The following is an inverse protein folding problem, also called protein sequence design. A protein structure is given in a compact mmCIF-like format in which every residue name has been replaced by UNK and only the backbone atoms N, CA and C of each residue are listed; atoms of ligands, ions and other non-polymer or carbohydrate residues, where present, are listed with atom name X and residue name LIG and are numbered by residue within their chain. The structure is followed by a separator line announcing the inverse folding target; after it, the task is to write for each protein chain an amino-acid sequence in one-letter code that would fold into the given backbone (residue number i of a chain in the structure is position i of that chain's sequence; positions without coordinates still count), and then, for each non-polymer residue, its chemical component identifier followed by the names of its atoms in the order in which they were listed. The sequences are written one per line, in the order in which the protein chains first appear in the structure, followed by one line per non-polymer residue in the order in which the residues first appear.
data_IF_395355409312
#
_entry.id   IF_395355409312
#
_cell.length_a   1.000
_cell.length_b   1.000
_cell.length_c   1.000
_cell.angle_alpha   90.00
_cell.angle_beta   90.00
_cell.angle_gamma   90.00
#
_symmetry.space_group_name_H-M   'P 1'
#
loop_
_entity.id
_entity.type
_entity.pdbx_description
1 polymer ?
#
# COMPACT_ATOMS: atom_id res chain seq x y z
N UNK A 1 45.31 14.10 30.42
CA UNK A 1 46.34 14.64 30.76
C UNK A 1 46.74 14.74 32.24
N UNK A 2 46.23 15.60 33.31
CA UNK A 2 46.70 15.56 34.34
C UNK A 2 46.38 14.18 35.51
N UNK A 3 45.82 12.83 34.85
CA UNK A 3 45.85 12.06 36.05
C UNK A 3 47.24 10.87 35.25
N UNK A 4 47.86 11.01 34.11
CA UNK A 4 49.14 10.56 33.75
C UNK A 4 50.37 12.03 34.21
N UNK A 5 50.13 13.23 34.75
CA UNK A 5 50.94 13.87 35.29
C UNK A 5 50.95 13.52 36.49
N UNK A 6 49.97 13.26 37.47
CA UNK A 6 50.18 12.86 38.88
C UNK A 6 50.21 11.38 38.89
N UNK A 7 49.78 9.95 38.43
CA UNK A 7 50.76 9.35 38.38
C UNK A 7 52.52 8.70 37.97
N UNK A 8 52.88 9.84 37.09
CA UNK A 8 53.98 9.86 36.53
C UNK A 8 54.86 10.48 38.07
N UNK A 9 54.39 11.80 38.94
CA UNK A 9 55.28 12.59 39.66
C UNK A 9 54.63 11.35 41.27
N UNK A 10 53.87 10.76 41.45
CA UNK A 10 53.73 9.62 42.69
C UNK A 10 54.77 8.24 42.32
N UNK A 11 54.96 8.19 41.16
CA UNK A 11 56.26 7.09 40.26
C UNK A 11 57.56 7.61 40.85
N UNK A 12 57.78 9.13 40.72
CA UNK A 12 59.34 9.60 40.30
C UNK A 12 59.72 10.19 42.10
N UNK A 13 58.33 10.50 42.66
CA UNK A 13 58.45 10.83 44.39
C UNK A 13 58.84 9.61 45.10
N UNK A 14 58.17 8.06 44.75
CA UNK A 14 58.57 7.05 45.14
C UNK A 14 59.68 6.44 44.93
N UNK A 15 60.26 6.83 43.65
CA UNK A 15 61.41 6.61 43.02
C UNK A 15 63.12 7.42 43.79
N UNK A 16 62.90 8.04 44.12
CA UNK A 16 63.61 9.44 45.00
C UNK A 16 64.49 8.67 46.01
N UNK A 17 63.63 7.69 47.18
CA UNK A 17 64.05 6.75 48.32
C UNK A 17 65.06 5.85 47.67
N UNK A 18 64.49 5.10 46.46
CA UNK A 18 65.39 4.10 46.03
C UNK A 18 66.95 4.77 45.21
N UNK A 19 67.19 5.81 44.59
CA UNK A 19 68.38 6.41 44.34
C UNK A 19 68.77 6.64 45.68
N UNK A 20 68.51 7.54 46.70
CA UNK A 20 68.97 7.95 47.62
C UNK A 20 69.81 6.60 48.77
N UNK A 21 69.17 5.25 48.50
CA UNK A 21 69.73 4.15 48.93
C UNK A 21 70.88 3.55 48.02
N UNK A 22 70.84 4.23 46.85
CA UNK A 22 71.87 3.60 45.80
C UNK A 22 72.99 4.70 45.30
N UNK A 23 72.99 5.84 45.96
CA UNK A 23 74.20 6.77 45.68
C UNK A 23 74.97 7.15 46.99
N UNK A 24 75.19 6.65 48.61
CA UNK A 24 75.66 6.65 49.45
C UNK A 24 76.19 5.48 50.02
N UNK A 25 77.15 5.16 50.05
CA UNK A 25 78.16 4.42 50.95
C UNK A 25 78.56 4.96 52.04
N UNK A 26 78.75 4.93 53.35
CA UNK A 26 79.32 5.63 54.28
C UNK A 26 78.72 6.27 54.81
N UNK A 27 78.49 6.27 56.29
CA UNK A 27 78.71 6.86 57.49
C UNK A 27 77.21 7.40 57.89
N UNK A 28 76.26 6.41 58.37
CA UNK A 28 75.51 7.17 59.42
C UNK A 28 75.55 6.75 60.88
N UNK A 29 76.37 8.09 60.79
CA UNK A 29 76.85 7.62 62.82
C UNK A 29 75.44 7.95 63.09
N UNK A 30 74.48 7.21 64.30
CA UNK A 30 73.08 7.09 64.82
C UNK A 30 72.28 6.45 64.20
N UNK A 31 72.16 5.14 64.98
CA UNK A 31 70.91 4.10 64.09
C UNK A 31 69.06 4.53 64.31
N UNK A 32 69.10 5.96 65.03
CA UNK A 32 68.39 6.81 65.79
C UNK A 32 67.84 7.72 64.37
N UNK A 33 69.25 8.22 63.77
CA UNK A 33 68.21 8.97 62.56
C UNK A 33 67.91 8.53 61.32
N UNK A 34 68.22 7.23 61.21
CA UNK A 34 67.73 6.45 59.56
C UNK A 34 66.25 6.49 59.99
N UNK A 35 65.94 5.41 61.23
CA UNK A 35 64.32 5.11 61.47
C UNK A 35 63.68 6.43 61.82
N UNK A 36 64.24 7.60 61.52
CA UNK A 36 63.38 8.53 61.95
C UNK A 36 62.90 9.06 60.27
N UNK A 37 64.12 9.53 59.41
CA UNK A 37 64.71 9.22 58.01
C UNK A 37 62.90 8.52 57.24
N UNK A 38 63.09 7.05 57.26
CA UNK A 38 62.15 6.34 56.60
C UNK A 38 60.53 6.54 57.07
N UNK A 39 60.78 6.70 58.46
CA UNK A 39 59.42 7.19 59.13
C UNK A 39 58.59 8.33 58.17
N UNK A 40 59.40 9.35 58.33
CA UNK A 40 58.63 10.79 57.47
C UNK A 40 58.96 10.64 55.89
N UNK A 41 59.52 9.70 55.23
CA UNK A 41 59.35 8.74 53.67
C UNK A 41 58.47 8.28 53.61
N UNK A 42 57.68 7.29 54.74
CA UNK A 42 56.51 6.07 54.94
C UNK A 42 55.43 7.43 55.14
N UNK A 43 55.39 8.24 55.84
CA UNK A 43 54.22 9.07 56.26
C UNK A 43 53.90 10.79 55.15
N UNK A 44 54.99 10.53 53.80
CA UNK A 44 54.77 11.58 52.80
C UNK A 44 54.10 10.56 52.10
N UNK A 45 54.41 9.62 51.73
CA UNK A 45 54.00 8.34 51.21
C UNK A 45 52.63 8.42 51.38
N UNK A 46 52.23 7.93 52.35
CA UNK A 46 51.27 7.91 52.95
C UNK A 46 50.13 8.80 53.00
N UNK A 47 50.40 9.98 53.08
CA UNK A 47 50.17 11.46 52.69
C UNK A 47 49.48 11.81 51.43
N UNK A 48 50.50 11.30 50.55
CA UNK A 48 49.95 11.12 49.15
C UNK A 48 48.86 10.31 48.57
N UNK A 49 48.71 9.39 49.32
CA UNK A 49 47.79 7.99 48.94
C UNK A 49 46.79 8.24 49.41
N UNK A 50 46.62 8.83 50.58
CA UNK A 50 45.29 9.09 51.11
C UNK A 50 44.71 10.45 50.54
N UNK A 51 45.81 11.47 49.90
CA UNK A 51 44.90 12.66 49.55
C UNK A 51 44.77 12.37 48.05
N UNK A 52 44.97 11.00 47.12
CA UNK A 52 44.47 10.01 45.84
C UNK A 52 43.53 9.86 46.31
N UNK A 53 43.35 8.75 46.93
CA UNK A 53 42.29 7.92 47.72
C UNK A 53 41.08 8.57 47.76
N UNK A 54 41.48 9.50 48.92
CA UNK A 54 39.98 10.43 48.74
C UNK A 54 39.69 11.22 48.11
N UNK A 55 39.86 11.45 46.96
CA UNK A 55 39.23 12.13 45.20
C UNK A 55 38.73 11.26 44.55
N UNK A 56 39.76 9.92 44.35
CA UNK A 56 39.31 8.77 43.68
C UNK A 56 38.35 8.05 43.84
N UNK A 57 38.34 7.73 45.21
CA UNK A 57 37.36 6.49 45.65
C UNK A 57 35.70 7.32 45.40
N UNK A 58 35.43 7.79 46.13
CA UNK A 58 33.90 8.83 46.20
C UNK A 58 33.31 9.02 45.05
N UNK A 59 34.15 9.50 43.83
CA UNK A 59 34.25 9.53 42.26
C UNK A 59 33.74 8.71 41.46
N UNK A 60 34.28 7.51 41.70
CA UNK A 60 34.09 6.27 41.28
C UNK A 60 32.63 5.06 41.62
N UNK A 61 32.47 5.83 42.20
CA UNK A 61 31.00 5.35 43.33
C UNK A 61 29.82 5.91 43.02
N UNK A 62 30.50 6.81 43.21
CA UNK A 62 29.57 8.32 42.69
C UNK A 62 29.10 8.27 40.88
N UNK A 63 29.72 7.27 40.04
CA UNK A 63 29.64 7.15 38.52
C UNK A 63 29.44 6.17 38.52
N UNK A 64 29.64 5.12 39.10
CA UNK A 64 28.78 3.94 39.44
C UNK A 64 27.31 4.50 39.45
N UNK A 65 26.94 4.95 40.95
CA UNK A 65 25.57 5.05 41.25
C UNK A 65 24.71 5.67 39.98
N UNK A 66 25.54 6.67 39.40
CA UNK A 66 24.83 7.57 38.56
C UNK A 66 24.41 6.50 37.30
N UNK A 67 25.52 5.53 37.00
CA UNK A 67 25.66 4.80 36.30
C UNK A 67 24.15 3.79 35.72
N UNK A 68 24.31 3.19 36.72
CA UNK A 68 22.89 2.22 37.28
C UNK A 68 21.84 3.37 37.50
N UNK A 69 21.76 4.26 38.16
CA UNK A 69 20.38 4.90 38.25
C UNK A 69 19.85 5.47 36.85
N UNK A 70 21.00 5.43 35.82
CA UNK A 70 20.48 6.20 34.33
C UNK A 70 19.99 4.72 33.26
N UNK A 71 20.52 3.41 33.59
CA UNK A 71 20.31 2.63 33.58
C UNK A 71 19.06 1.99 33.40
N UNK A 72 18.48 1.98 34.89
CA UNK A 72 17.14 1.78 35.27
C UNK A 72 16.61 2.97 34.71
N UNK A 73 16.45 3.77 34.87
CA UNK A 73 15.99 5.14 34.22
C UNK A 73 15.04 4.83 32.53
N UNK A 74 16.49 4.05 32.12
CA UNK A 74 15.98 3.91 30.66
C UNK A 74 15.38 2.80 30.53
N UNK A 75 15.78 1.65 31.41
CA UNK A 75 14.89 0.20 31.42
C UNK A 75 13.42 0.67 31.86
N UNK A 76 13.04 1.67 32.93
CA UNK A 76 11.69 1.88 33.25
C UNK A 76 10.99 2.45 32.29
N UNK A 77 11.53 3.66 31.27
CA UNK A 77 10.86 4.34 30.23
C UNK A 77 11.41 3.26 29.25
N UNK A 78 11.92 2.14 28.69
CA UNK A 78 11.65 1.61 27.59
C UNK A 78 9.99 0.66 27.91
N UNK A 79 10.11 0.28 29.61
CA UNK A 79 8.64 -0.54 29.32
C UNK A 79 7.77 -0.07 29.44
N UNK A 80 7.71 1.15 30.01
CA UNK A 80 6.52 2.61 29.69
C UNK A 80 6.04 2.17 28.67
N UNK A 81 7.30 3.17 27.45
CA UNK A 81 7.27 2.69 25.70
C UNK A 81 6.82 1.29 25.39
N UNK A 82 7.09 0.31 25.48
CA UNK A 82 6.85 -1.34 25.22
C UNK A 82 5.27 -0.63 25.59
N UNK A 83 4.57 -0.63 26.90
CA UNK A 83 3.42 -1.56 27.30
C UNK A 83 2.32 0.02 26.46
N UNK A 84 3.07 1.03 26.34
CA UNK A 84 2.23 1.81 25.83
C UNK A 84 1.39 1.41 24.35
N UNK A 85 3.03 1.13 23.78
CA UNK A 85 2.53 0.64 22.50
C UNK A 85 2.16 -0.45 21.86
N UNK A 86 2.16 -1.43 23.02
CA UNK A 86 1.32 -2.84 23.00
C UNK A 86 -0.17 -2.60 23.59
N UNK A 87 -0.45 -1.35 24.42
CA UNK A 87 -1.85 -0.98 24.62
C UNK A 87 -2.82 -0.31 22.87
N UNK A 88 -1.95 0.52 22.48
CA UNK A 88 -2.08 1.24 21.38
C UNK A 88 -2.26 0.28 20.51
N UNK A 89 -1.38 -1.18 19.87
CA UNK A 89 -1.05 -1.97 18.92
C UNK A 89 -2.79 -2.91 19.56
N UNK A 90 -3.06 -3.25 20.13
CA UNK A 90 -4.96 -3.86 20.94
C UNK A 90 -5.62 -3.06 20.74
N UNK A 91 -5.58 -2.08 20.75
CA UNK A 91 -6.59 -0.99 20.61
C UNK A 91 -7.01 -0.94 19.14
N UNK A 92 -5.79 -1.45 17.80
CA UNK A 92 -5.96 -0.71 16.56
C UNK A 92 -5.91 -2.35 16.07
N UNK A 93 -5.41 -3.69 16.78
CA UNK A 93 -6.72 -4.60 16.53
C UNK A 93 -7.81 -5.00 17.08
N UNK A 94 -8.36 -4.07 18.05
CA UNK A 94 -10.16 -4.36 18.18
C UNK A 94 -11.09 -3.71 17.22
N UNK A 95 -10.21 -2.33 16.60
CA UNK A 95 -10.85 -1.64 15.88
C UNK A 95 -11.36 -2.47 14.94
N UNK A 96 -10.06 -3.17 13.98
CA UNK A 96 -10.21 -3.39 12.92
C UNK A 96 -10.99 -4.59 13.17
N UNK A 97 -11.31 -4.92 13.78
CA UNK A 97 -12.35 -6.48 13.59
C UNK A 97 -14.13 -5.74 13.41
N UNK A 98 -13.98 -4.77 14.06
CA UNK A 98 -15.18 -3.97 13.75
C UNK A 98 -15.16 -3.67 12.58
N UNK A 99 -14.27 -2.80 12.08
CA UNK A 99 -13.94 -2.33 10.91
C UNK A 99 -14.28 -3.04 10.27
N UNK A 100 -13.77 -4.68 9.77
CA UNK A 100 -13.55 -6.05 8.93
C UNK A 100 -14.94 -6.00 9.03
N UNK A 101 -15.77 -6.72 10.01
CA UNK A 101 -17.43 -6.29 10.48
C UNK A 101 -18.09 -5.26 9.77
N UNK A 102 -18.10 -4.16 9.45
CA UNK A 102 -18.81 -3.02 8.84
C UNK A 102 -18.19 -3.15 7.20
N UNK A 103 -16.95 -3.49 7.23
CA UNK A 103 -16.67 -3.28 5.26
C UNK A 103 -17.50 -4.45 5.13
N UNK A 104 -17.54 -6.13 5.62
CA UNK A 104 -17.99 -7.19 5.37
C UNK A 104 -19.46 -7.00 4.98
N UNK A 105 -20.42 -6.22 5.91
CA UNK A 105 -22.05 -5.82 5.75
C UNK A 105 -22.10 -5.06 4.99
N UNK A 106 -21.36 -4.21 4.78
CA UNK A 106 -21.26 -2.74 3.44
C UNK A 106 -21.25 -3.78 1.87
N UNK A 107 -19.91 -4.61 1.84
CA UNK A 107 -19.89 -5.56 0.45
C UNK A 107 -21.21 -6.19 0.50
N UNK A 108 -21.81 -6.74 1.32
CA UNK A 108 -22.83 -7.87 1.31
C UNK A 108 -24.11 -6.82 0.74
N UNK A 109 -23.88 -5.69 1.41
CA UNK A 109 -25.17 -5.06 0.93
C UNK A 109 -25.37 -4.23 -0.55
N UNK A 110 -24.05 -3.87 -1.02
CA UNK A 110 -23.78 -3.30 -2.33
C UNK A 110 -24.00 -4.79 -3.25
N UNK A 111 -23.24 -5.87 -3.51
CA UNK A 111 -23.37 -6.72 -3.83
C UNK A 111 -24.62 -7.28 -4.29
N UNK A 112 -25.82 -6.99 -3.07
CA UNK A 112 -27.27 -7.56 -3.13
C UNK A 112 -27.62 -6.41 -4.54
N UNK A 113 -27.70 -5.26 -3.89
CA UNK A 113 -27.95 -3.87 -5.03
C UNK A 113 -27.56 -4.18 -6.04
N UNK A 114 -26.38 -4.75 -6.50
CA UNK A 114 -25.73 -4.40 -7.95
C UNK A 114 -26.37 -5.96 -8.37
N UNK A 115 -26.88 -6.52 -7.66
CA UNK A 115 -27.52 -8.08 -8.51
C UNK A 115 -28.89 -7.45 -8.77
N UNK A 116 -29.21 -6.94 -7.86
CA UNK A 116 -30.77 -6.73 -8.24
C UNK A 116 -30.41 -5.63 -9.48
N UNK A 117 -29.69 -4.67 -9.23
CA UNK A 117 -29.56 -3.65 -10.50
C UNK A 117 -29.45 -4.44 -11.94
N UNK A 118 -28.55 -5.47 -12.08
CA UNK A 118 -28.28 -6.16 -12.80
C UNK A 118 -29.47 -7.15 -13.65
N UNK A 119 -29.95 -7.74 -12.47
CA UNK A 119 -31.20 -8.43 -12.67
C UNK A 119 -32.23 -7.92 -13.35
N UNK A 120 -32.61 -6.40 -13.21
CA UNK A 120 -33.49 -5.04 -13.57
C UNK A 120 -33.30 -4.91 -15.17
N UNK A 121 -31.74 -4.79 -15.21
CA UNK A 121 -31.44 -4.16 -16.46
C UNK A 121 -31.32 -5.39 -17.60
N UNK A 122 -30.97 -7.17 -17.22
CA UNK A 122 -31.18 -7.60 -18.06
C UNK A 122 -32.57 -8.45 -18.31
N UNK A 123 -33.46 -8.34 -17.36
CA UNK A 123 -34.88 -8.39 -17.68
C UNK A 123 -35.66 -7.12 -18.81
N UNK A 124 -35.22 -5.95 -18.46
CA UNK A 124 -35.30 -4.78 -19.46
C UNK A 124 -34.50 -5.10 -20.95
N UNK A 125 -33.67 -5.62 -20.98
CA UNK A 125 -33.00 -6.35 -22.01
C UNK A 125 -33.99 -7.23 -23.08
N UNK A 126 -34.28 -8.17 -21.84
CA UNK A 126 -34.96 -9.50 -22.86
C UNK A 126 -36.36 -8.57 -23.40
N UNK A 127 -36.97 -7.84 -22.78
CA UNK A 127 -38.17 -7.53 -22.73
C UNK A 127 -37.88 -6.52 -24.34
N UNK A 128 -36.98 -5.89 -24.58
CA UNK A 128 -36.40 -5.12 -24.97
C UNK A 128 -36.38 -5.74 -26.87
N UNK A 129 -35.35 -6.56 -26.48
CA UNK A 129 -35.10 -7.54 -27.42
C UNK A 129 -36.41 -8.55 -27.85
N UNK A 130 -36.96 -9.07 -27.17
CA UNK A 130 -38.48 -9.56 -27.52
C UNK A 130 -38.92 -8.64 -28.32
N UNK A 131 -39.51 -7.13 -28.12
CA UNK A 131 -40.20 -6.54 -29.15
C UNK A 131 -39.86 -6.02 -30.13
N UNK A 132 -37.78 -5.72 -29.86
CA UNK A 132 -37.50 -5.80 -31.05
C UNK A 132 -37.51 -6.93 -32.33
N UNK A 133 -37.24 -7.88 -31.73
CA UNK A 133 -37.66 -9.50 -32.46
C UNK A 133 -38.88 -9.42 -33.12
N UNK A 134 -40.31 -9.09 -32.53
CA UNK A 134 -41.35 -9.32 -32.90
C UNK A 134 -41.29 -8.49 -34.31
N UNK A 135 -41.27 -6.85 -33.59
CA UNK A 135 -41.37 -5.74 -34.62
C UNK A 135 -40.50 -6.11 -35.69
N UNK A 136 -39.20 -6.76 -35.66
CA UNK A 136 -38.52 -7.70 -37.31
C UNK A 136 -39.03 -8.85 -37.76
N UNK A 137 -39.79 -9.55 -37.18
CA UNK A 137 -40.59 -10.63 -37.92
C UNK A 137 -41.91 -10.26 -38.40
N UNK A 138 -42.62 -9.48 -38.01
CA UNK A 138 -43.89 -8.45 -38.89
C UNK A 138 -43.24 -7.88 -39.82
N UNK A 139 -42.28 -7.54 -39.54
CA UNK A 139 -41.58 -6.66 -40.80
C UNK A 139 -41.38 -7.79 -42.02
N UNK A 140 -40.38 -8.70 -41.59
CA UNK A 140 -40.13 -9.57 -42.60
C UNK A 140 -40.98 -10.27 -43.32
N UNK A 141 -41.96 -10.88 -42.32
CA UNK A 141 -43.05 -11.09 -42.86
C UNK A 141 -44.06 -10.64 -43.69
N UNK A 142 -44.46 -9.23 -43.73
CA UNK A 142 -45.11 -8.52 -44.69
C UNK A 142 -43.93 -8.25 -45.86
N UNK A 143 -42.99 -8.26 -45.71
CA UNK A 143 -41.88 -7.48 -47.16
C UNK A 143 -41.67 -9.02 -48.07
N UNK A 144 -41.87 -10.49 -47.29
CA UNK A 144 -41.98 -11.48 -47.80
C UNK A 144 -43.12 -12.02 -49.02
N UNK A 145 -44.55 -11.60 -48.27
CA UNK A 145 -45.66 -11.36 -48.88
C UNK A 145 -45.87 -10.26 -50.23
N UNK A 146 -45.30 -9.59 -50.27
CA UNK A 146 -45.29 -8.15 -50.70
C UNK A 146 -44.08 -8.77 -51.60
N UNK A 147 -42.80 -9.69 -51.77
CA UNK A 147 -42.14 -10.39 -52.63
C UNK A 147 -42.91 -11.47 -53.76
N UNK A 148 -43.80 -11.90 -52.87
CA UNK A 148 -44.14 -13.28 -53.10
C UNK A 148 -45.34 -12.65 -54.37
N UNK A 149 -46.02 -11.64 -53.91
CA UNK A 149 -47.27 -10.62 -54.74
C UNK A 149 -46.76 -10.23 -55.74
N UNK A 150 -45.29 -9.99 -55.85
CA UNK A 150 -44.54 -8.91 -57.21
C UNK A 150 -44.22 -10.26 -57.98
N UNK A 151 -43.94 -11.40 -57.62
CA UNK A 151 -43.40 -12.21 -58.46
C UNK A 151 -45.06 -12.65 -59.38
N UNK A 152 -45.48 -13.07 -58.11
CA UNK A 152 -46.86 -13.27 -58.65
C UNK A 152 -47.56 -12.71 -60.36
N UNK A 153 -47.53 -11.68 -59.72
CA UNK A 153 -47.82 -10.31 -60.98
C UNK A 153 -47.25 -10.68 -61.77
N UNK A 154 -45.70 -10.93 -61.90
CA UNK A 154 -44.76 -10.70 -62.82
C UNK A 154 -45.08 -12.00 -63.67
N UNK A 155 -45.60 -12.81 -63.26
CA UNK A 155 -45.61 -14.24 -63.75
C UNK A 155 -46.77 -14.50 -64.53
N UNK A 156 -47.96 -14.06 -63.67
CA UNK A 156 -49.35 -13.37 -64.42
C UNK A 156 -49.41 -12.89 -65.72
N UNK A 157 -48.19 -11.41 -65.88
CA UNK A 157 -47.94 -10.62 -66.72
C UNK A 157 -47.12 -11.34 -68.42
N UNK A 158 -46.30 -12.38 -67.86
CA UNK A 158 -45.25 -12.86 -68.30
C UNK A 158 -46.73 -14.04 -69.36
N UNK A 159 -47.51 -14.71 -68.49
CA UNK A 159 -48.49 -15.32 -68.99
C UNK A 159 -49.57 -14.84 -70.13
N UNK A 160 -49.79 -13.80 -69.40
CA UNK A 160 -51.00 -12.92 -70.73
C UNK A 160 -50.32 -12.39 -71.45
N UNK A 161 -48.67 -11.91 -71.95
CA UNK A 161 -48.28 -11.31 -72.83
C UNK A 161 -47.89 -13.01 -73.65
N UNK A 162 -47.39 -14.16 -73.34
CA UNK A 162 -47.76 -15.17 -74.10
C UNK A 162 -49.10 -15.38 -74.55
N UNK A 163 -50.25 -15.54 -74.40
CA UNK A 163 -51.35 -15.55 -74.68
C UNK A 163 -51.73 -14.56 -75.68
N UNK A 164 -51.93 -13.07 -75.13
CA UNK A 164 -51.90 -12.10 -76.36
C UNK A 164 -51.13 -12.57 -77.76
N UNK A 165 -49.92 -12.69 -77.41
CA UNK A 165 -49.10 -13.34 -78.62
C UNK A 165 -49.53 -14.02 -79.65
N UNK A 166 -49.85 -15.06 -78.93
CA UNK A 166 -50.66 -16.40 -79.77
C UNK A 166 -51.97 -15.71 -79.79
N UNK A 167 -53.10 -15.09 -79.48
CA UNK A 167 -54.14 -14.88 -80.42
C UNK A 167 -53.88 -13.05 -80.98
N UNK A 168 -52.97 -12.64 -80.86
CA UNK A 168 -53.33 -11.33 -81.30
C UNK A 168 -52.70 -11.58 -82.98
N UNK A 169 -54.15 -11.47 -83.78
CA UNK A 169 -54.06 -11.36 -85.50
C UNK A 169 -54.38 -10.03 -85.91
N UNK A 170 -54.43 -9.71 -87.18
CA UNK A 170 -54.59 -8.70 -88.33
C UNK A 170 -56.00 -7.80 -87.78
N UNK A 171 -56.78 -8.89 -87.19
CA UNK A 171 -58.03 -7.67 -86.92
C UNK A 171 -58.49 -7.12 -86.22
N UNK A 172 -57.38 -8.06 -84.79
CA UNK A 172 -57.59 -7.12 -83.52
C UNK A 172 -56.28 -6.02 -83.68
N UNK A 173 -55.81 -5.94 -84.36
CA UNK A 173 -54.37 -5.08 -84.69
C UNK A 173 -55.76 -3.40 -85.03
N UNK A 174 -56.16 -3.71 -86.07
CA UNK A 174 -57.17 -2.45 -86.56
C UNK A 174 -58.74 -2.18 -85.56
N UNK A 175 -59.07 -2.97 -84.80
CA UNK A 175 -60.09 -3.08 -83.82
C UNK A 175 -59.22 -1.92 -82.23
N UNK A 176 -58.55 -2.30 -82.01
CA UNK A 176 -57.22 -1.68 -81.40
C UNK A 176 -56.93 -0.47 -81.51
N UNK A 177 -56.33 0.20 -82.93
CA UNK A 177 -56.09 1.62 -83.45
C UNK A 177 -57.49 1.90 -83.56
N UNK A 178 -58.91 1.76 -84.05
CA UNK A 178 -59.97 2.12 -84.07
C UNK A 178 -60.44 2.39 -82.85
N UNK A 179 -60.59 1.46 -81.60
CA UNK A 179 -60.55 2.13 -80.48
C UNK A 179 -59.57 3.18 -79.42
N UNK A 180 -58.52 3.00 -80.12
CA UNK A 180 -57.69 4.29 -79.72
C UNK A 180 -58.01 5.43 -80.43
N UNK A 181 -58.64 5.31 -81.45
CA UNK A 181 -58.71 7.12 -82.34
C UNK A 181 -60.03 6.97 -81.16
N UNK A 182 -61.79 6.44 -81.45
CA UNK A 182 -62.46 6.91 -80.80
C UNK A 182 -61.97 7.26 -79.49
N UNK A 183 -61.63 6.96 -78.70
CA UNK A 183 -61.10 7.21 -77.01
C UNK A 183 -60.33 8.93 -77.10
N UNK A 184 -59.22 8.89 -78.20
CA UNK A 184 -58.60 10.24 -78.66
C UNK A 184 -59.72 11.15 -79.09
N UNK A 185 -60.57 10.99 -80.09
CA UNK A 185 -62.00 11.89 -80.47
C UNK A 185 -63.00 12.07 -79.44
N UNK A 186 -63.20 11.10 -78.57
CA UNK A 186 -64.13 11.23 -77.16
C UNK A 186 -63.20 12.27 -76.20
N UNK A 187 -62.26 12.46 -76.62
CA UNK A 187 -61.43 13.31 -75.12
C UNK A 187 -61.19 15.15 -75.79
N UNK A 188 -62.22 15.25 -76.86
CA UNK A 188 -62.26 16.64 -76.88
C UNK A 188 -63.90 16.65 -77.08
#
# INVERSE_FOLDING_TARGET
MRRRAVTAMTILLALLPVLALASGGGEAAHPWRDIIFKFINLSVLLGIFYYALRKVVPQALMDRKEGVAKELCEAKKAKEDAEARLAEYKQKVANLQSEIAALRADFKAEGELQKKRILEQAQKSVEAISKNAATVGEREAKMAIDSIREEAVKQALALAGEILAKAYGAEDQKRAIEKTIDKIEGLH
#
